data_IF_984282530170
#
_entry.id   IF_984282530170
#
_cell.length_a   1.000
_cell.length_b   1.000
_cell.length_c   1.000
_cell.angle_alpha   90.00
_cell.angle_beta   90.00
_cell.angle_gamma   90.00
#
_symmetry.space_group_name_H-M   'P 1'
#
loop_
_entity.id
_entity.type
_entity.pdbx_description
1 polymer ?
#
# COMPACT_ATOMS: atom_id res chain seq x y z
N UNK A 1 1.62 -15.98 -4.81
CA UNK A 1 2.69 -16.04 -5.40
C UNK A 1 2.33 -16.25 -6.80
N UNK A 2 2.97 -15.47 -8.23
CA UNK A 2 2.68 -15.68 -9.41
C UNK A 2 4.25 -16.28 -10.24
N UNK A 3 3.92 -17.31 -10.98
CA UNK A 3 4.80 -17.86 -11.18
C UNK A 3 5.85 -16.88 -12.60
N UNK A 4 6.99 -16.77 -12.82
CA UNK A 4 7.35 -15.96 -13.73
C UNK A 4 6.95 -15.13 -14.86
N UNK A 5 6.85 -16.52 -15.96
CA UNK A 5 6.21 -16.72 -17.07
C UNK A 5 4.94 -16.23 -17.09
N UNK A 6 3.69 -16.09 -15.92
CA UNK A 6 2.83 -15.46 -15.93
C UNK A 6 2.51 -13.81 -15.18
N UNK A 7 3.96 -13.57 -14.78
CA UNK A 7 3.44 -11.89 -14.35
C UNK A 7 2.86 -10.96 -15.39
N UNK A 8 2.23 -10.58 -15.37
CA UNK A 8 1.12 -9.82 -16.42
C UNK A 8 0.35 -8.79 -15.49
N UNK A 9 0.42 -7.52 -15.76
CA UNK A 9 -0.77 -6.85 -15.69
C UNK A 9 -2.07 -7.54 -15.17
N UNK A 10 -2.48 -8.42 -16.33
CA UNK A 10 -3.75 -8.78 -16.37
C UNK A 10 -3.82 -10.39 -15.12
N UNK A 11 -2.98 -10.96 -14.86
CA UNK A 11 -2.69 -12.07 -14.00
C UNK A 11 -3.03 -11.12 -12.83
N UNK A 12 -2.64 -9.96 -12.14
CA UNK A 12 -2.37 -9.54 -11.13
C UNK A 12 -4.23 -8.64 -10.95
N UNK A 13 -5.14 -7.99 -11.74
CA UNK A 13 -5.81 -7.99 -11.77
C UNK A 13 -6.74 -8.63 -11.71
N UNK A 14 -6.67 -9.95 -12.33
CA UNK A 14 -7.54 -10.92 -12.15
C UNK A 14 -7.74 -11.65 -10.68
N UNK A 15 -6.44 -11.77 -9.65
CA UNK A 15 -6.24 -12.20 -8.52
C UNK A 15 -6.65 -10.77 -7.87
N UNK A 16 -6.86 -9.58 -7.58
CA UNK A 16 -7.87 -8.74 -7.22
C UNK A 16 -9.15 -8.98 -7.07
N UNK A 17 -9.71 -9.04 -8.28
CA UNK A 17 -10.93 -9.27 -8.52
C UNK A 17 -11.50 -10.61 -7.78
N UNK A 18 -10.95 -11.54 -7.76
CA UNK A 18 -11.14 -12.94 -7.31
C UNK A 18 -11.17 -12.34 -5.80
N UNK A 19 -9.83 -11.74 -5.05
CA UNK A 19 -9.79 -11.39 -3.60
C UNK A 19 -11.32 -10.59 -3.32
N UNK A 20 -12.09 -9.66 -4.12
CA UNK A 20 -12.51 -9.22 -4.05
C UNK A 20 -14.08 -9.76 -3.82
N UNK A 21 -14.11 -10.90 -4.60
CA UNK A 21 -15.13 -11.56 -4.46
C UNK A 21 -15.36 -12.72 -3.36
N UNK A 22 -13.85 -13.21 -3.06
CA UNK A 22 -13.65 -13.73 -1.68
C UNK A 22 -14.24 -13.03 -0.45
N UNK A 23 -13.99 -11.82 -0.07
CA UNK A 23 -14.03 -10.77 0.61
C UNK A 23 -15.83 -10.65 0.61
N UNK A 24 -16.40 -9.98 -0.31
CA UNK A 24 -17.60 -10.04 -0.38
C UNK A 24 -18.48 -10.98 -0.38
N UNK A 25 -18.16 -12.31 -0.84
CA UNK A 25 -18.89 -13.76 -0.39
C UNK A 25 -19.08 -14.42 1.02
N UNK A 26 -17.61 -14.18 1.94
CA UNK A 26 -17.40 -13.92 3.53
C UNK A 26 -18.10 -12.75 3.78
N UNK A 27 -18.61 -11.66 4.22
CA UNK A 27 -18.75 -10.00 4.28
C UNK A 27 -17.77 -9.60 5.29
N UNK A 28 -16.61 -9.73 4.39
CA UNK A 28 -15.16 -8.95 4.59
C UNK A 28 -15.19 -7.49 4.55
N UNK A 29 -15.14 -6.02 4.83
CA UNK A 29 -14.76 -5.08 4.42
C UNK A 29 -13.54 -4.81 4.25
N UNK A 30 -13.07 -4.92 5.32
CA UNK A 30 -11.37 -4.53 5.48
C UNK A 30 -10.63 -4.94 4.77
N UNK A 31 -10.04 -4.85 4.01
CA UNK A 31 -8.35 -6.06 4.00
C UNK A 31 -7.01 -4.74 4.67
N UNK A 32 -6.67 -5.48 4.87
CA UNK A 32 -5.13 -5.18 5.35
C UNK A 32 -3.70 -5.52 4.92
N UNK A 33 -2.90 -5.09 4.56
CA UNK A 33 -1.48 -5.99 4.17
C UNK A 33 -0.43 -5.05 4.77
N UNK A 34 1.16 -5.39 4.53
CA UNK A 34 2.30 -4.47 3.97
C UNK A 34 2.35 -4.16 2.01
N UNK A 35 2.62 -2.73 2.34
CA UNK A 35 3.70 -2.50 1.00
C UNK A 35 4.90 -1.70 0.85
N UNK A 36 5.67 -3.16 0.93
CA UNK A 36 6.97 -3.00 0.97
C UNK A 36 7.33 -2.21 0.03
N UNK A 37 8.32 -1.13 0.21
CA UNK A 37 9.39 -0.03 -0.34
C UNK A 37 10.85 -0.55 -0.35
N UNK A 38 11.40 -1.04 -1.08
CA UNK A 38 12.93 -1.20 -0.88
C UNK A 38 13.64 -0.24 -0.27
N UNK A 39 14.79 -0.40 0.91
CA UNK A 39 15.71 0.86 1.64
C UNK A 39 16.80 0.63 1.06
N UNK A 40 17.51 0.34 0.07
CA UNK A 40 18.73 -0.05 -0.40
C UNK A 40 19.12 1.37 -0.64
N UNK A 41 18.92 2.44 -0.74
CA UNK A 41 18.87 4.13 -0.70
C UNK A 41 18.96 4.40 0.66
N UNK A 42 18.88 3.49 1.82
CA UNK A 42 19.19 3.97 2.93
C UNK A 42 17.61 4.64 3.60
N UNK A 43 17.22 4.55 2.57
CA UNK A 43 15.68 4.50 3.27
C UNK A 43 14.64 6.15 2.66
N UNK A 44 15.71 6.44 2.03
CA UNK A 44 15.44 7.82 1.20
C UNK A 44 13.70 7.72 0.37
N UNK A 45 13.93 6.77 -0.76
CA UNK A 45 12.27 6.91 -1.02
C UNK A 45 11.66 6.42 -0.30
N UNK A 46 11.54 5.70 0.28
CA UNK A 46 10.37 5.48 1.28
C UNK A 46 9.87 6.83 2.53
N UNK A 47 10.83 6.99 2.99
CA UNK A 47 10.78 8.21 3.93
C UNK A 47 9.83 9.58 2.97
N UNK A 48 10.55 9.79 1.35
CA UNK A 48 9.51 10.59 0.96
C UNK A 48 8.30 10.53 0.06
N UNK A 49 8.06 9.08 -0.02
CA UNK A 49 6.51 8.17 -0.41
C UNK A 49 5.99 8.83 1.21
N UNK A 50 6.75 8.82 2.13
CA UNK A 50 5.25 8.79 3.30
C UNK A 50 5.03 10.30 3.49
N UNK A 51 5.80 11.38 3.18
CA UNK A 51 5.95 12.36 3.32
C UNK A 51 5.00 13.23 1.79
N UNK A 52 4.99 12.69 1.15
CA UNK A 52 4.33 13.15 0.06
C UNK A 52 2.57 12.49 0.47
N UNK A 53 2.33 10.90 1.01
CA UNK A 53 1.36 10.34 1.80
C UNK A 53 0.29 11.36 2.73
N UNK A 54 1.62 11.65 3.62
CA UNK A 54 1.07 12.35 4.52
C UNK A 54 0.52 13.85 4.30
N UNK A 55 1.17 14.68 3.29
CA UNK A 55 0.69 15.98 2.76
C UNK A 55 -0.35 15.98 1.78
N UNK A 56 -0.90 14.66 0.99
CA UNK A 56 -2.14 14.23 0.36
C UNK A 56 -3.03 13.60 1.24
N UNK A 57 -3.35 13.93 2.94
CA UNK A 57 -4.12 13.15 3.44
C UNK A 57 -4.33 11.68 3.07
N UNK A 58 -3.59 10.52 2.60
CA UNK A 58 -3.70 9.73 2.38
C UNK A 58 -2.85 8.31 3.88
N UNK A 59 -2.66 9.36 5.04
CA UNK A 59 -2.35 8.81 6.08
C UNK A 59 -3.69 8.67 6.69
N UNK A 60 -4.49 7.79 7.46
CA UNK A 60 -5.09 7.76 8.06
C UNK A 60 -4.86 7.87 9.90
N UNK A 61 -5.90 8.64 10.57
CA UNK A 61 -5.73 8.63 11.54
C UNK A 61 -6.53 7.64 12.84
N UNK A 62 -7.76 7.14 11.93
CA UNK A 62 -8.60 7.05 12.68
C UNK A 62 -7.84 5.04 12.85
N UNK A 63 -7.43 4.37 12.08
CA UNK A 63 -6.49 3.00 12.20
C UNK A 63 -4.87 3.30 12.17
N UNK A 64 -4.71 4.30 13.33
CA UNK A 64 -3.22 4.82 13.54
C UNK A 64 -2.09 3.15 14.05
N UNK A 65 -1.53 2.60 13.17
CA UNK A 65 -0.46 0.93 13.75
C UNK A 65 0.88 2.03 13.74
N UNK A 66 1.39 1.69 15.05
CA UNK A 66 2.62 2.19 15.57
C UNK A 66 3.64 1.00 15.34
N UNK A 67 4.82 0.94 14.34
CA UNK A 67 5.28 -0.25 14.44
C UNK A 67 6.61 -0.37 15.18
N UNK A 68 7.11 -1.71 15.66
CA UNK A 68 8.02 -1.93 16.71
C UNK A 68 9.23 -1.27 16.16
N UNK A 69 9.65 -1.38 15.11
CA UNK A 69 10.86 -0.62 14.74
C UNK A 69 10.40 0.68 13.49
N UNK A 70 9.65 1.62 13.77
CA UNK A 70 10.01 2.62 12.51
C UNK A 70 10.86 3.31 12.29
N UNK A 71 10.73 3.62 10.82
CA UNK A 71 11.35 4.15 10.05
C UNK A 71 11.71 5.47 10.12
N UNK A 72 13.11 6.28 10.79
CA UNK A 72 12.90 7.31 11.02
C UNK A 72 12.72 8.44 9.61
N UNK A 73 11.33 8.61 9.23
CA UNK A 73 11.40 9.54 8.09
C UNK A 73 11.88 10.43 8.67
N UNK A 74 11.92 12.11 9.19
CA UNK A 74 11.73 12.73 9.85
C UNK A 74 12.99 13.12 9.82
N UNK A 75 14.31 12.35 10.06
CA UNK A 75 15.79 12.65 9.56
C UNK A 75 16.17 12.28 8.37
N UNK A 76 15.31 11.50 7.34
CA UNK A 76 15.88 11.84 6.24
C UNK A 76 15.27 12.46 5.20
N UNK A 77 15.93 12.82 4.16
CA UNK A 77 15.29 14.18 3.06
C UNK A 77 14.21 13.96 2.15
N UNK A 78 13.87 14.75 2.25
CA UNK A 78 12.61 14.83 0.72
C UNK A 78 12.85 14.91 -0.29
N UNK A 79 12.65 14.15 -1.48
CA UNK A 79 12.66 13.93 -2.70
C UNK A 79 10.93 13.78 -3.69
N UNK A 80 10.96 15.19 -4.01
CA UNK A 80 9.29 15.24 -4.35
C UNK A 80 9.51 14.70 -5.91
N UNK A 81 10.51 14.94 -6.10
CA UNK A 81 10.45 13.36 -7.81
C UNK A 81 10.39 12.25 -7.98
N UNK A 82 10.69 11.79 -6.59
CA UNK A 82 10.65 10.13 -6.57
C UNK A 82 9.45 9.70 -6.58
N UNK A 83 9.29 8.77 -7.66
CA UNK A 83 7.91 8.05 -8.09
C UNK A 83 7.25 7.11 -7.01
N UNK A 84 5.87 7.18 -6.67
CA UNK A 84 5.46 5.95 -5.75
C UNK A 84 5.26 4.62 -6.76
N UNK A 85 6.03 3.40 -6.02
CA UNK A 85 6.08 2.34 -6.50
C UNK A 85 4.81 1.49 -7.59
N UNK A 86 4.54 1.11 -8.71
CA UNK A 86 3.26 0.86 -9.51
C UNK A 86 2.52 -0.02 -8.10
N UNK A 87 2.47 -0.98 -7.41
CA UNK A 87 1.63 -1.53 -6.44
C UNK A 87 1.06 -0.41 -5.86
N UNK A 88 1.94 -0.29 -4.91
CA UNK A 88 1.05 1.14 -3.77
C UNK A 88 0.22 1.91 -4.55
N UNK A 89 1.07 2.54 -5.73
CA UNK A 89 0.06 3.60 -6.47
C UNK A 89 -1.17 3.15 -6.94
N UNK A 90 -1.04 1.80 -7.29
CA UNK A 90 -2.48 1.33 -7.95
C UNK A 90 -3.58 0.59 -6.45
N UNK A 91 -2.89 0.67 -5.15
CA UNK A 91 -3.81 0.42 -3.71
C UNK A 91 -4.51 1.98 -3.54
N UNK A 92 -3.37 2.76 -3.61
CA UNK A 92 -3.99 4.00 -3.50
C UNK A 92 -4.98 4.94 -3.99
N UNK A 93 -5.03 4.15 -5.27
CA UNK A 93 -5.84 4.74 -6.39
C UNK A 93 -7.25 4.16 -6.11
N UNK A 94 -7.12 2.67 -5.91
CA UNK A 94 -8.55 2.25 -5.02
C UNK A 94 -8.97 2.67 -3.75
N UNK A 95 -8.71 3.70 -3.68
CA UNK A 95 -9.05 4.28 -2.17
C UNK A 95 -7.93 3.81 -0.92
N UNK A 96 -7.29 2.96 -1.29
CA UNK A 96 -6.58 2.53 0.43
C UNK A 96 -5.45 3.99 1.32
N UNK A 97 -5.54 3.55 2.20
CA UNK A 97 -4.99 4.18 3.40
C UNK A 97 -3.54 4.03 3.71
N UNK A 98 -2.74 4.47 4.33
CA UNK A 98 -1.80 4.40 5.66
C UNK A 98 -1.65 4.45 6.62
N UNK A 99 -1.75 3.51 7.43
CA UNK A 99 -1.92 3.71 8.96
C UNK A 99 -1.01 3.83 9.36
N UNK A 100 0.08 5.23 9.45
CA UNK A 100 0.63 5.28 10.48
C UNK A 100 2.57 5.56 9.47
N UNK A 101 3.39 5.02 10.28
CA UNK A 101 4.62 5.10 10.10
C UNK A 101 4.85 3.89 9.49
N UNK A 102 6.01 4.18 8.42
CA UNK A 102 6.41 2.77 7.92
C UNK A 102 7.44 2.19 8.85
N UNK A 103 6.96 0.70 8.62
CA UNK A 103 7.96 -0.05 9.93
C UNK A 103 9.50 -0.13 8.99
N UNK A 104 10.53 -0.26 9.43
CA UNK A 104 12.06 -0.84 8.67
C UNK A 104 11.56 -2.13 9.84
N UNK A 105 11.76 -3.02 8.19
CA UNK A 105 12.18 -4.59 7.67
C UNK A 105 13.81 -4.93 7.76
N UNK A 106 14.46 -4.80 8.37
CA UNK A 106 15.53 -5.55 8.49
C UNK A 106 16.55 -6.76 7.51
N UNK A 107 15.37 -7.68 8.02
CA UNK A 107 15.25 -8.70 7.25
C UNK A 107 15.11 -8.97 5.80
N UNK A 108 14.27 -8.22 5.28
CA UNK A 108 13.86 -8.17 4.47
C UNK A 108 14.66 -6.74 3.17
N UNK A 109 15.41 -5.77 4.34
CA UNK A 109 15.82 -4.68 3.64
C UNK A 109 14.60 -3.46 3.23
N UNK A 110 13.46 -3.72 3.39
CA UNK A 110 12.35 -2.87 3.24
C UNK A 110 11.56 -2.26 4.54
N UNK A 111 11.29 -0.62 3.97
CA UNK A 111 10.25 -0.10 4.80
C UNK A 111 8.67 -0.42 4.29
N UNK A 112 8.05 -1.03 5.13
CA UNK A 112 6.53 -1.76 4.87
C UNK A 112 5.41 -0.88 5.38
N UNK A 113 4.82 -0.38 4.55
CA UNK A 113 3.67 0.71 5.05
C UNK A 113 2.39 -0.42 5.20
N UNK A 114 2.25 -0.32 6.35
CA UNK A 114 0.96 -0.61 6.44
C UNK A 114 -0.44 -0.25 5.97
N UNK A 115 -1.10 -0.83 5.05
CA UNK A 115 -2.16 -0.58 3.49
C UNK A 115 -3.41 -1.41 4.15
N UNK A 116 -4.48 -0.14 4.68
CA UNK A 116 -5.67 -0.71 4.68
C UNK A 116 -6.53 0.03 3.68
N UNK A 117 -7.44 -1.26 2.94
CA UNK A 117 -8.37 -1.23 1.81
C UNK A 117 -9.96 -1.51 2.50
N UNK A 118 -10.95 -0.01 2.86
CA UNK A 118 -12.02 -0.43 2.93
C UNK A 118 -13.24 -0.80 1.65
N UNK A 119 -13.54 -1.61 1.73
CA UNK A 119 -14.54 -2.34 -0.12
C UNK A 119 -15.72 -1.05 -0.36
N UNK A 120 -15.81 -0.72 0.68
CA UNK A 120 -17.46 0.09 0.98
C UNK A 120 -16.65 1.58 0.34
N UNK A 121 -15.38 2.00 0.46
CA UNK A 121 -14.52 2.94 -0.13
C UNK A 121 -13.73 3.20 -1.67
N UNK A 122 -13.99 2.05 -1.90
CA UNK A 122 -13.65 1.74 -3.36
C UNK A 122 -14.59 2.77 -4.15
N UNK A 123 -13.80 3.65 -5.31
CA UNK A 123 -14.60 4.24 -6.15
C UNK A 123 -15.20 3.62 -6.95
N UNK A 124 -16.14 4.12 -7.61
CA UNK A 124 -17.38 3.81 -8.22
C UNK A 124 -17.23 2.86 -9.43
N UNK A 125 -15.86 3.55 -10.63
CA UNK A 125 -15.27 2.96 -11.30
C UNK A 125 -14.35 2.27 -11.41
N UNK A 126 -14.13 1.80 -9.98
CA UNK A 126 -13.10 0.21 -9.88
C UNK A 126 -13.70 -0.51 -9.38
N UNK A 127 -14.71 -0.35 -8.21
CA UNK A 127 -15.95 -0.97 -7.17
C UNK A 127 -16.64 -1.95 -8.65
N UNK A 128 -16.66 -1.73 -9.53
CA UNK A 128 -17.37 -1.86 -10.87
C UNK A 128 -16.56 -3.06 -11.50
N UNK A 129 -15.46 -3.13 -11.15
CA UNK A 129 -14.34 -4.05 -12.06
C UNK A 129 -14.25 -4.97 -11.19
N UNK A 130 -13.68 -4.68 -9.81
CA UNK A 130 -13.48 -5.66 -8.60
C UNK A 130 -14.55 -6.42 -8.09
N UNK A 131 -15.80 -5.79 -8.00
CA UNK A 131 -16.63 -6.25 -6.98
C UNK A 131 -17.75 -7.01 -7.95
N UNK A 132 -17.74 -7.52 -9.07
CA UNK A 132 -18.42 -8.23 -10.02
C UNK A 132 -18.64 -9.83 -9.66
#
# INVERSE_FOLDING_TARGET
>A
CVHKKFRSGSVIMSMWAELGRFMKANGFQIMIGCSSVPIKDGGHMAASIYKKLFKSGRITEAYKVIPRLPLDCDSLPFDNEIETPPLLKGYLRLGAKICGNPAWDPDFNTADFFTMLNLNEIPRRYAEHFLK
#
